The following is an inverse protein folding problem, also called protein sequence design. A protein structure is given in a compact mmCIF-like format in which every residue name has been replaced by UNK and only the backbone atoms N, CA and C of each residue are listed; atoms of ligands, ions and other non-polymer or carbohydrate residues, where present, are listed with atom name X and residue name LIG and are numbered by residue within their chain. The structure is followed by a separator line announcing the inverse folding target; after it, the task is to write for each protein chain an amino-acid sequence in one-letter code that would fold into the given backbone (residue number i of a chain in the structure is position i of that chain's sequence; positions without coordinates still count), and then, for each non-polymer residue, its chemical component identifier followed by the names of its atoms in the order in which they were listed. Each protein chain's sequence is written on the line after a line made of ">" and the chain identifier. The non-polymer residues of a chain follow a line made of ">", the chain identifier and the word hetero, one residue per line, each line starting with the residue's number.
data_IF_007924039522
#
_entry.id   IF_007924039522
#
_cell.length_a   1.000
_cell.length_b   1.000
_cell.length_c   1.000
_cell.angle_alpha   90.00
_cell.angle_beta   90.00
_cell.angle_gamma   90.00
#
_symmetry.space_group_name_H-M   'P 1'
#
loop_
_entity.id
_entity.type
_entity.pdbx_description
1 polymer ?
#
# COMPACT_ATOMS: atom_id res chain seq x y z
N UNK A 1 -10.37 -42.47 -17.81
CA UNK A 1 -11.52 -42.41 -17.72
C UNK A 1 -12.38 -41.97 -18.54
N UNK A 2 -13.29 -42.60 -19.65
CA UNK A 2 -14.78 -41.46 -20.41
C UNK A 2 -15.35 -40.68 -19.53
N UNK A 3 -15.36 -38.92 -19.89
CA UNK A 3 -16.54 -38.79 -19.00
C UNK A 3 -17.88 -38.64 -19.35
N UNK A 4 -18.57 -39.10 -18.45
CA UNK A 4 -20.23 -38.52 -18.63
C UNK A 4 -20.70 -37.09 -19.58
N UNK A 5 -20.79 -37.05 -20.41
CA UNK A 5 -20.98 -35.38 -20.96
C UNK A 5 -22.49 -35.18 -21.26
N UNK A 6 -23.38 -36.70 -21.01
CA UNK A 6 -24.72 -36.50 -20.97
C UNK A 6 -25.42 -37.56 -20.26
N UNK A 7 -26.87 -37.77 -20.03
CA UNK A 7 -27.62 -38.68 -19.12
C UNK A 7 -28.73 -38.88 -19.87
N UNK A 8 -29.08 -40.17 -20.25
CA UNK A 8 -30.21 -40.45 -21.40
C UNK A 8 -31.28 -41.17 -20.44
N UNK A 9 -32.41 -40.29 -20.19
CA UNK A 9 -33.95 -40.46 -19.85
C UNK A 9 -34.88 -40.95 -20.69
N UNK A 10 -35.11 -42.21 -21.12
CA UNK A 10 -35.49 -42.50 -21.83
C UNK A 10 -35.03 -42.67 -23.17
N UNK A 11 -35.85 -41.82 -24.37
CA UNK A 11 -35.44 -41.14 -25.44
C UNK A 11 -35.09 -40.32 -25.46
N UNK A 12 -34.49 -39.15 -24.57
CA UNK A 12 -34.22 -38.07 -24.41
C UNK A 12 -32.64 -37.67 -24.06
N UNK A 13 -32.19 -37.19 -24.45
CA UNK A 13 -30.57 -36.74 -23.71
C UNK A 13 -30.25 -35.29 -23.45
N UNK A 14 -29.91 -35.63 -22.38
CA UNK A 14 -29.43 -34.13 -21.35
C UNK A 14 -28.12 -34.15 -21.31
N UNK A 15 -27.57 -32.80 -21.50
CA UNK A 15 -26.03 -32.28 -21.62
C UNK A 15 -25.92 -32.08 -20.00
N UNK A 16 -25.06 -32.74 -19.37
CA UNK A 16 -24.84 -32.76 -17.85
C UNK A 16 -23.48 -31.67 -17.48
N UNK A 17 -23.35 -31.06 -19.08
CA UNK A 17 -22.36 -30.20 -18.80
C UNK A 17 -22.73 -29.09 -18.35
N UNK A 18 -21.99 -28.06 -17.21
CA UNK A 18 -22.63 -26.39 -17.50
C UNK A 18 -21.80 -26.01 -18.19
N UNK A 19 -22.58 -25.24 -19.74
CA UNK A 19 -22.16 -24.82 -20.36
C UNK A 19 -21.34 -23.24 -20.24
N UNK A 20 -21.65 -23.30 -19.18
CA UNK A 20 -20.96 -21.96 -18.48
C UNK A 20 -20.16 -22.20 -17.50
N UNK A 21 -19.58 -23.81 -17.47
CA UNK A 21 -18.39 -23.77 -15.93
C UNK A 21 -16.97 -23.03 -17.08
N UNK A 22 -16.41 -22.69 -16.79
CA UNK A 22 -14.84 -22.60 -17.12
C UNK A 22 -14.31 -23.87 -17.02
N UNK A 23 -13.72 -24.20 -18.00
CA UNK A 23 -13.07 -25.71 -18.53
C UNK A 23 -11.58 -25.61 -17.76
N UNK A 24 -11.15 -26.20 -17.49
CA UNK A 24 -10.29 -26.93 -16.36
C UNK A 24 -8.78 -26.37 -17.09
N UNK A 25 -8.64 -26.04 -18.89
CA UNK A 25 -7.96 -25.97 -19.35
C UNK A 25 -7.73 -24.51 -19.77
N UNK A 26 -8.45 -23.64 -19.00
CA UNK A 26 -9.47 -22.01 -19.01
C UNK A 26 -9.88 -21.48 -19.82
N UNK A 27 -10.14 -20.25 -19.79
CA UNK A 27 -11.27 -19.63 -20.57
C UNK A 27 -11.57 -18.44 -20.44
N UNK A 28 -12.64 -17.71 -20.97
CA UNK A 28 -13.01 -16.21 -20.93
C UNK A 28 -13.91 -16.52 -19.93
N UNK A 29 -14.14 -15.70 -18.66
CA UNK A 29 -15.36 -15.35 -18.10
C UNK A 29 -16.28 -13.88 -18.75
N UNK A 30 -17.38 -14.19 -19.17
CA UNK A 30 -18.18 -12.84 -19.15
C UNK A 30 -18.72 -12.29 -18.49
N UNK A 31 -18.66 -12.77 -17.09
CA UNK A 31 -19.05 -11.91 -16.00
C UNK A 31 -18.44 -11.40 -14.96
N UNK A 32 -18.52 -10.79 -13.96
CA UNK A 32 -18.17 -10.55 -12.70
C UNK A 32 -17.28 -12.21 -12.03
N UNK A 33 -15.99 -11.77 -11.28
CA UNK A 33 -15.76 -12.97 -11.07
C UNK A 33 -15.80 -12.34 -9.49
N UNK A 34 -16.65 -13.31 -8.21
CA UNK A 34 -16.85 -12.66 -7.19
C UNK A 34 -16.37 -13.63 -6.08
N UNK A 35 -14.89 -13.45 -5.79
CA UNK A 35 -14.23 -13.93 -4.79
C UNK A 35 -14.81 -14.01 -3.29
N UNK A 36 -14.77 -15.09 -2.47
CA UNK A 36 -15.27 -15.00 -1.14
C UNK A 36 -14.53 -14.50 -0.45
N UNK A 37 -13.58 -14.21 -0.48
CA UNK A 37 -12.62 -13.43 0.46
C UNK A 37 -10.74 -13.39 -0.11
N UNK A 38 -9.90 -12.54 0.75
CA UNK A 38 -8.79 -12.34 0.04
C UNK A 38 -7.66 -13.29 -0.02
N UNK A 39 -6.75 -14.07 -0.81
CA UNK A 39 -6.30 -14.71 -0.90
C UNK A 39 -5.11 -15.15 0.17
N UNK A 40 -5.36 -16.40 0.58
CA UNK A 40 -4.41 -17.15 2.09
C UNK A 40 -2.83 -17.75 1.23
N UNK A 41 -3.59 -17.97 -0.27
CA UNK A 41 -2.36 -18.88 -0.58
C UNK A 41 -1.35 -18.28 -2.06
N UNK A 42 -0.23 -18.59 -2.39
CA UNK A 42 0.45 -17.63 -3.33
C UNK A 42 -0.29 -17.86 -4.51
N UNK A 43 -0.86 -18.63 -5.07
CA UNK A 43 -1.85 -18.98 -6.06
C UNK A 43 -2.92 -18.50 -6.11
N UNK A 44 -3.49 -18.17 -5.12
CA UNK A 44 -5.47 -18.00 -5.30
C UNK A 44 -5.02 -16.36 -5.93
N UNK A 45 -6.33 -16.55 -6.15
CA UNK A 45 -6.92 -14.72 -7.04
C UNK A 45 -7.16 -14.11 -5.75
N UNK A 46 -6.68 -12.91 -6.34
CA UNK A 46 -6.61 -11.54 -5.44
C UNK A 46 -7.71 -11.03 -5.73
N UNK A 47 -8.44 -10.26 -4.52
CA UNK A 47 -9.52 -9.41 -4.48
C UNK A 47 -8.92 -8.35 -5.13
N UNK A 48 -10.06 -7.36 -5.39
CA UNK A 48 -9.95 -5.96 -5.58
C UNK A 48 -9.47 -5.32 -4.37
N UNK A 49 -9.86 -5.58 -3.30
CA UNK A 49 -9.19 -4.82 -2.00
C UNK A 49 -7.85 -5.22 -1.59
N UNK A 50 -7.87 -6.40 -1.83
CA UNK A 50 -6.39 -7.07 -1.50
C UNK A 50 -5.48 -6.30 -2.45
N UNK A 51 -5.62 -6.30 -3.47
CA UNK A 51 -4.61 -5.40 -4.41
C UNK A 51 -4.56 -4.27 -3.95
N UNK A 52 -5.67 -3.77 -3.71
CA UNK A 52 -5.72 -1.93 -3.74
C UNK A 52 -4.73 -1.57 -2.29
N UNK A 53 -5.04 -2.44 -1.21
CA UNK A 53 -4.37 -2.48 0.09
C UNK A 53 -2.78 -2.28 -0.02
N UNK A 54 -2.37 -3.16 -0.77
CA UNK A 54 -1.00 -3.09 -1.42
C UNK A 54 -0.30 -2.64 -2.70
N UNK A 55 -0.87 -2.11 -3.69
CA UNK A 55 -0.61 -1.63 -4.82
C UNK A 55 -1.04 0.41 -4.70
N UNK A 56 -2.16 1.00 -3.67
CA UNK A 56 -2.29 2.04 -3.58
C UNK A 56 -1.39 2.60 -2.32
N UNK A 57 -0.01 3.28 -2.75
CA UNK A 57 0.49 4.15 -1.79
C UNK A 57 -0.25 5.25 -1.86
N UNK A 58 -0.89 5.35 -1.16
CA UNK A 58 -1.98 7.20 -0.94
C UNK A 58 -0.73 8.66 -1.08
N UNK A 59 -0.69 9.13 -1.82
CA UNK A 59 0.11 10.39 -1.24
C UNK A 59 -0.75 11.47 -0.82
N UNK A 60 -0.02 12.23 -0.42
CA UNK A 60 -0.23 13.06 1.30
C UNK A 60 0.00 14.34 1.02
N UNK A 61 -0.15 15.16 1.63
CA UNK A 61 0.78 16.21 2.48
C UNK A 61 1.17 16.10 3.95
N UNK A 62 2.29 16.44 4.04
CA UNK A 62 2.47 16.69 5.56
C UNK A 62 1.38 17.04 6.87
N UNK A 63 0.31 16.30 8.04
CA UNK A 63 -0.52 17.15 8.68
C UNK A 63 0.07 18.73 8.90
N UNK A 64 -1.02 19.10 8.39
CA UNK A 64 -0.70 21.15 9.06
C UNK A 64 -0.18 21.21 11.04
N UNK A 65 -0.82 20.58 11.66
CA UNK A 65 -0.24 20.72 12.91
C UNK A 65 0.88 19.81 13.27
N UNK A 66 2.03 20.39 14.10
CA UNK A 66 3.03 19.42 14.46
C UNK A 66 2.83 18.40 15.51
N UNK A 67 3.53 17.65 15.52
CA UNK A 67 3.39 16.58 16.16
C UNK A 67 2.22 15.00 16.44
N UNK A 68 1.24 15.78 15.07
CA UNK A 68 0.47 15.02 14.64
C UNK A 68 1.41 13.57 13.74
N UNK A 69 0.54 12.21 14.50
CA UNK A 69 0.77 11.42 13.99
C UNK A 69 0.56 11.03 12.20
N UNK A 70 1.64 10.46 11.72
CA UNK A 70 1.36 10.04 10.18
C UNK A 70 0.26 9.28 10.06
N UNK A 71 0.18 9.12 9.29
CA UNK A 71 -1.00 8.21 8.42
C UNK A 71 -0.07 6.90 7.90
N UNK A 72 -0.39 5.70 8.50
CA UNK A 72 0.47 4.62 8.15
C UNK A 72 -0.02 4.47 6.31
N UNK A 73 0.90 3.42 5.69
CA UNK A 73 0.87 3.49 4.28
C UNK A 73 0.89 4.46 3.24
N UNK A 74 1.23 5.38 3.86
CA UNK A 74 1.45 7.19 2.66
C UNK A 74 3.11 7.25 2.48
N UNK A 75 2.60 7.84 1.20
CA UNK A 75 3.76 8.50 0.62
C UNK A 75 3.29 10.67 1.03
N UNK A 76 4.64 11.49 1.69
CA UNK A 76 4.11 12.24 2.41
C UNK A 76 4.88 13.32 1.09
N UNK A 77 4.34 14.03 0.44
CA UNK A 77 4.85 15.32 -0.45
C UNK A 77 4.96 16.75 0.07
N UNK A 78 6.15 17.73 0.08
CA UNK A 78 6.38 18.47 0.68
C UNK A 78 5.06 19.29 -0.01
N UNK A 79 4.33 19.93 1.08
CA UNK A 79 3.24 21.58 0.33
C UNK A 79 3.94 22.94 0.85
N UNK A 80 4.63 23.09 1.15
CA UNK A 80 5.29 23.95 1.94
C UNK A 80 6.84 23.95 2.76
N UNK A 81 7.87 24.84 3.00
CA UNK A 81 8.81 24.67 4.06
C UNK A 81 8.37 24.66 5.47
N UNK A 82 8.86 23.96 5.84
CA UNK A 82 8.92 23.80 7.67
C UNK A 82 9.84 24.18 8.39
N UNK A 83 9.51 25.07 9.04
CA UNK A 83 9.82 25.46 10.12
C UNK A 83 10.52 25.12 11.85
N UNK A 84 9.54 25.03 12.32
CA UNK A 84 9.48 24.24 13.72
C UNK A 84 8.50 22.96 13.57
N UNK A 85 9.03 21.68 13.24
CA UNK A 85 8.09 20.26 13.07
C UNK A 85 8.02 19.43 13.88
N UNK A 86 7.46 18.82 14.48
CA UNK A 86 7.92 17.39 15.20
C UNK A 86 7.26 16.16 14.60
N UNK A 87 8.09 15.32 14.10
CA UNK A 87 7.34 14.04 12.90
C UNK A 87 6.41 13.00 14.21
N UNK A 88 5.64 12.82 14.30
CA UNK A 88 5.48 11.54 15.07
C UNK A 88 4.83 10.56 13.95
N UNK A 89 5.29 9.15 14.52
CA UNK A 89 5.25 7.97 13.70
C UNK A 89 3.42 7.28 13.84
N UNK A 90 3.59 6.97 12.78
CA UNK A 90 2.28 6.29 12.51
C UNK A 90 2.10 5.61 13.84
N UNK A 91 0.39 5.65 14.64
CA UNK A 91 0.08 5.01 15.80
C UNK A 91 0.08 3.25 15.68
N UNK A 92 0.07 2.90 14.73
CA UNK A 92 -0.34 1.09 14.33
C UNK A 92 1.23 0.65 13.76
N UNK A 93 2.33 1.10 14.24
CA UNK A 93 3.44 0.53 13.63
C UNK A 93 3.58 0.26 12.16
N UNK A 94 3.01 0.60 11.47
CA UNK A 94 3.06 0.76 9.96
C UNK A 94 4.13 2.13 9.21
N UNK A 95 4.35 1.93 8.17
CA UNK A 95 5.14 2.54 7.62
C UNK A 95 4.99 3.85 7.20
N UNK A 96 5.77 4.82 6.68
CA UNK A 96 5.17 6.10 6.13
C UNK A 96 6.28 6.66 5.32
N UNK A 97 6.58 7.09 4.65
CA UNK A 97 7.80 7.46 3.49
C UNK A 97 7.41 9.15 2.93
N UNK A 98 8.25 9.95 3.02
CA UNK A 98 8.06 11.06 2.81
C UNK A 98 9.32 11.79 2.64
N UNK A 99 9.21 13.36 2.19
CA UNK A 99 9.78 14.38 1.52
C UNK A 99 9.66 15.73 2.30
N UNK A 100 10.54 16.54 2.49
CA UNK A 100 10.21 17.79 3.41
C UNK A 100 11.18 18.81 2.97
N UNK A 101 11.13 20.18 2.95
CA UNK A 101 11.98 21.33 2.71
C UNK A 101 11.47 22.26 3.98
N UNK A 102 13.38 22.46 4.33
CA UNK A 102 13.57 23.46 5.49
C UNK A 102 13.29 24.45 5.51
N UNK A 103 12.01 25.55 6.42
CA UNK A 103 12.40 26.64 6.39
C UNK A 103 14.13 27.72 6.46
N UNK A 104 13.73 28.97 6.81
CA UNK A 104 15.16 29.63 7.05
C UNK A 104 15.78 29.00 8.46
N UNK A 105 15.16 28.84 9.70
CA UNK A 105 15.48 28.61 10.97
C UNK A 105 14.95 27.68 11.30
N UNK A 106 15.14 25.85 10.70
CA UNK A 106 14.54 24.86 10.87
C UNK A 106 14.91 23.84 12.65
N UNK A 107 13.50 24.14 12.74
CA UNK A 107 13.86 23.58 14.48
C UNK A 107 12.91 21.82 14.17
N UNK A 108 13.45 21.12 13.96
CA UNK A 108 13.03 19.79 13.30
C UNK A 108 13.15 18.47 14.36
N UNK A 109 12.24 17.96 15.03
CA UNK A 109 12.27 17.12 15.87
C UNK A 109 11.41 15.43 15.47
N UNK A 110 11.94 14.30 15.74
CA UNK A 110 11.37 13.52 15.10
C UNK A 110 10.83 12.32 16.60
N UNK A 111 9.85 12.07 16.61
CA UNK A 111 9.54 11.01 18.16
C UNK A 111 9.06 9.62 17.80
N UNK A 112 10.02 9.32 18.61
CA UNK A 112 10.50 7.45 18.77
C UNK A 112 11.67 6.92 18.32
N UNK A 113 12.08 6.29 17.52
CA UNK A 113 13.53 5.64 17.79
C UNK A 113 13.94 6.03 16.52
N UNK A 114 15.46 6.40 16.74
CA UNK A 114 16.17 6.72 15.39
C UNK A 114 17.14 5.66 15.00
N UNK A 115 17.23 5.44 13.50
CA UNK A 115 18.17 4.23 13.34
C UNK A 115 19.41 5.23 12.36
N UNK A 116 20.47 5.39 12.55
CA UNK A 116 21.56 5.79 12.48
C UNK A 116 21.90 7.51 13.29
N UNK A 117 22.22 8.26 12.68
CA UNK A 117 22.40 9.98 13.08
C UNK A 117 21.26 10.51 12.41
N UNK A 118 20.54 11.41 12.80
CA UNK A 118 19.74 12.51 12.44
C UNK A 118 20.81 13.17 11.51
N UNK A 119 20.37 13.90 10.35
CA UNK A 119 21.04 14.91 9.85
C UNK A 119 21.14 16.30 10.54
N UNK A 120 22.03 17.06 10.68
CA UNK A 120 22.09 19.10 10.69
C UNK A 120 20.89 19.54 10.07
N UNK A 121 19.63 19.45 10.58
CA UNK A 121 18.96 20.28 9.34
C UNK A 121 19.63 22.20 9.02
N UNK A 122 19.83 21.78 7.76
CA UNK A 122 20.32 23.15 7.50
C UNK A 122 19.18 23.84 6.48
N UNK A 123 19.23 24.89 7.14
CA UNK A 123 17.97 26.42 6.31
C UNK A 123 17.82 26.10 4.72
N UNK A 124 16.48 26.04 4.35
CA UNK A 124 16.02 25.65 2.61
C UNK A 124 16.80 24.65 1.78
N UNK A 125 16.83 23.35 2.83
CA UNK A 125 17.77 21.94 2.07
C UNK A 125 16.18 20.80 2.09
N UNK A 126 16.12 19.79 1.32
CA UNK A 126 15.19 19.16 1.09
C UNK A 126 16.04 17.51 1.91
N UNK A 127 15.24 17.30 2.84
CA UNK A 127 15.22 16.02 3.57
C UNK A 127 14.16 14.44 2.83
N UNK A 128 14.89 13.72 2.87
CA UNK A 128 13.73 12.49 2.87
C UNK A 128 13.71 11.53 4.21
N UNK A 129 12.60 11.08 4.71
CA UNK A 129 12.47 10.20 6.01
C UNK A 129 11.50 8.86 5.23
N UNK A 130 12.19 7.34 6.29
CA UNK A 130 11.41 6.44 6.18
C UNK A 130 10.98 6.11 7.80
N UNK A 131 9.75 5.78 7.85
CA UNK A 131 9.24 5.28 9.24
C UNK A 131 8.51 4.05 9.00
N UNK A 132 9.28 2.72 9.93
CA UNK A 132 8.41 1.60 9.97
C UNK A 132 8.59 1.22 11.30
N UNK A 133 7.33 0.94 11.94
CA UNK A 133 7.24 0.34 13.42
C UNK A 133 7.51 1.42 14.34
N UNK A 134 8.05 2.67 14.42
CA UNK A 134 8.48 3.64 14.71
C UNK A 134 9.94 3.61 14.96
N UNK A 135 10.29 3.73 14.09
CA UNK A 135 11.71 3.71 14.13
C UNK A 135 11.79 4.67 12.15
N UNK A 136 12.64 5.48 12.69
CA UNK A 136 12.96 6.86 11.89
C UNK A 136 14.59 6.47 10.96
N UNK A 137 14.47 6.76 9.62
CA UNK A 137 15.80 7.00 9.13
C UNK A 137 15.41 8.26 8.65
N UNK A 138 16.69 9.33 8.35
CA UNK A 138 16.70 10.28 7.81
C UNK A 138 17.23 11.00 7.21
N UNK A 139 17.51 11.56 6.19
CA UNK A 139 18.63 11.54 5.43
C UNK A 139 18.39 12.90 4.16
N UNK A 140 19.63 13.95 4.31
CA UNK A 140 19.27 15.09 3.40
C UNK A 140 19.35 14.85 1.63
N UNK A 141 18.60 14.96 1.25
CA UNK A 141 18.23 14.90 -0.78
C UNK A 141 19.49 15.50 -1.43
N UNK A 142 20.19 15.20 -1.23
CA UNK A 142 21.42 15.72 -2.55
C UNK A 142 20.82 15.50 -3.51
N UNK A 143 20.85 16.73 -4.62
CA UNK A 143 20.24 16.95 -5.96
C UNK A 143 21.84 17.03 -6.63
N UNK A 144 21.97 15.89 -7.55
CA UNK A 144 23.08 16.12 -8.47
C UNK A 144 23.12 17.19 -9.44
#
# INVERSE_FOLDING_TARGET
>A
MAELNTIQLGQTEYDIRDANALPKSGGTMTGALILRGDPTAAKEAATKRYVDKYRAHTVSFLPSASGTPLTADMIYVPSDTVNTYSFTPPSNNGWAHGVFTTGTTPNITFTGKIIGKLPDFAASKQYEFDVYNGAWIVQEVVTQ
#
